data_IF_531356148013
#
_entry.id   IF_531356148013
#
_cell.length_a   1.000
_cell.length_b   1.000
_cell.length_c   1.000
_cell.angle_alpha   90.00
_cell.angle_beta   90.00
_cell.angle_gamma   90.00
#
_symmetry.space_group_name_H-M   'P 1'
#
loop_
_entity.id
_entity.type
_entity.pdbx_description
1 polymer ?
#
# COMPACT_ATOMS: atom_id res chain seq x y z
N UNK A 1 -51.53 -77.55 8.54
CA UNK A 1 -51.51 -76.05 7.62
C UNK A 1 -51.16 -75.03 8.34
N UNK A 2 -52.30 -74.96 9.32
CA UNK A 2 -51.83 -73.71 9.94
C UNK A 2 -50.75 -72.34 11.13
N UNK A 3 -49.82 -74.15 11.13
CA UNK A 3 -48.85 -73.04 11.95
C UNK A 3 -47.49 -72.28 10.80
N UNK A 4 -47.65 -72.98 9.49
CA UNK A 4 -46.79 -72.66 8.75
C UNK A 4 -47.20 -70.97 8.02
N UNK A 5 -48.40 -71.21 8.22
CA UNK A 5 -49.26 -69.87 7.62
C UNK A 5 -48.71 -68.44 8.66
N UNK A 6 -48.66 -68.48 10.15
CA UNK A 6 -47.69 -68.14 11.11
C UNK A 6 -46.54 -67.45 11.05
N UNK A 7 -45.70 -68.41 10.54
CA UNK A 7 -44.49 -68.40 10.28
C UNK A 7 -44.07 -67.18 9.05
N UNK A 8 -44.83 -67.80 8.33
CA UNK A 8 -44.81 -66.67 6.73
C UNK A 8 -45.41 -65.36 7.17
N UNK A 9 -46.37 -64.99 8.08
CA UNK A 9 -46.72 -63.76 8.38
C UNK A 9 -45.93 -62.84 9.67
N UNK A 10 -44.91 -63.55 9.96
CA UNK A 10 -43.70 -62.89 11.12
C UNK A 10 -43.01 -62.74 10.22
N UNK A 11 -42.46 -63.58 8.94
CA UNK A 11 -41.59 -63.17 8.27
C UNK A 11 -41.89 -62.09 7.15
N UNK A 12 -42.99 -61.52 7.38
CA UNK A 12 -43.08 -60.50 5.82
C UNK A 12 -43.57 -59.37 7.04
N UNK A 13 -43.59 -59.22 8.05
CA UNK A 13 -43.60 -58.66 9.41
C UNK A 13 -42.07 -57.90 9.78
N UNK A 14 -41.02 -58.82 9.62
CA UNK A 14 -39.83 -58.82 9.81
C UNK A 14 -39.15 -58.34 9.02
N UNK A 15 -39.73 -58.48 7.45
CA UNK A 15 -39.30 -58.00 5.66
C UNK A 15 -39.85 -56.39 5.90
N UNK A 16 -40.82 -55.93 6.28
CA UNK A 16 -40.96 -54.98 6.07
C UNK A 16 -40.75 -53.75 7.04
N UNK A 17 -40.39 -54.46 8.15
CA UNK A 17 -40.06 -53.77 9.21
C UNK A 17 -38.09 -53.03 9.19
N UNK A 18 -37.58 -53.89 8.21
CA UNK A 18 -36.48 -53.82 7.59
C UNK A 18 -36.52 -53.21 6.51
N UNK A 19 -37.57 -52.80 5.65
CA UNK A 19 -37.37 -51.73 4.81
C UNK A 19 -37.72 -50.51 4.88
N UNK A 20 -38.37 -50.41 6.04
CA UNK A 20 -38.83 -49.13 6.63
C UNK A 20 -37.65 -48.23 7.75
N UNK A 21 -36.57 -48.97 7.80
CA UNK A 21 -35.49 -48.57 8.68
C UNK A 21 -34.40 -48.13 7.55
N UNK A 22 -34.61 -48.20 6.47
CA UNK A 22 -33.83 -47.13 5.60
C UNK A 22 -34.42 -45.46 5.72
N UNK A 23 -33.84 -45.54 6.87
CA UNK A 23 -34.18 -43.74 6.96
C UNK A 23 -33.33 -43.07 6.56
N UNK A 24 -33.59 -42.12 5.74
CA UNK A 24 -33.20 -41.12 4.92
C UNK A 24 -32.37 -40.38 5.16
N UNK A 25 -32.24 -40.27 6.79
CA UNK A 25 -31.47 -39.42 7.51
C UNK A 25 -30.08 -40.12 7.80
N UNK A 26 -29.48 -40.53 6.88
CA UNK A 26 -28.05 -41.73 7.19
C UNK A 26 -27.26 -41.18 5.81
N UNK A 27 -27.80 -39.75 5.37
CA UNK A 27 -26.87 -39.88 4.02
C UNK A 27 -27.22 -38.24 3.80
N UNK A 28 -27.27 -37.63 5.17
CA UNK A 28 -26.54 -36.14 5.13
C UNK A 28 -25.40 -36.30 4.77
N UNK A 29 -24.59 -36.33 3.95
CA UNK A 29 -22.89 -35.67 3.67
C UNK A 29 -23.02 -34.58 4.18
N UNK A 30 -22.07 -34.46 4.95
CA UNK A 30 -21.62 -33.26 5.75
C UNK A 30 -21.65 -32.18 4.40
N UNK A 31 -22.94 -31.74 4.12
CA UNK A 31 -22.34 -30.30 3.12
C UNK A 31 -21.18 -29.60 3.71
N UNK A 32 -20.41 -29.81 2.84
CA UNK A 32 -19.32 -28.81 3.10
C UNK A 32 -20.23 -27.49 3.42
N UNK A 33 -20.25 -27.06 4.32
CA UNK A 33 -21.15 -25.55 4.59
C UNK A 33 -20.18 -24.57 4.07
N UNK A 34 -18.78 -24.59 2.63
CA UNK A 34 -18.14 -24.01 2.41
C UNK A 34 -18.50 -23.62 1.04
N UNK A 35 -18.16 -21.73 1.01
CA UNK A 35 -18.98 -21.28 -0.03
C UNK A 35 -17.85 -20.98 -0.64
N UNK A 36 -17.46 -20.12 -1.74
CA UNK A 36 -16.47 -20.48 -3.12
C UNK A 36 -16.69 -19.07 -2.67
N UNK A 37 -15.62 -18.27 -2.65
CA UNK A 37 -15.72 -16.91 -2.63
C UNK A 37 -14.66 -15.97 -3.03
N UNK A 38 -14.84 -15.37 -4.31
CA UNK A 38 -13.53 -14.94 -5.35
C UNK A 38 -13.20 -13.46 -4.76
N UNK A 39 -12.09 -12.97 -4.80
CA UNK A 39 -11.41 -11.59 -4.53
C UNK A 39 -10.49 -11.46 -5.36
N UNK A 40 -11.06 -10.04 -5.31
CA UNK A 40 -10.57 -9.52 -6.67
C UNK A 40 -9.28 -8.30 -6.31
N UNK A 41 -8.77 -7.94 -6.31
CA UNK A 41 -7.59 -7.16 -5.96
C UNK A 41 -6.99 -6.04 -7.16
N UNK A 42 -7.50 -5.06 -6.98
CA UNK A 42 -7.96 -3.85 -8.08
C UNK A 42 -6.58 -3.01 -7.16
N UNK A 43 -5.73 -3.25 -7.58
CA UNK A 43 -4.03 -2.23 -7.26
C UNK A 43 -4.46 -1.01 -7.97
N UNK A 44 -4.47 0.37 -7.73
CA UNK A 44 -4.38 1.68 -8.33
C UNK A 44 -2.37 1.75 -8.18
N UNK A 45 -2.97 1.55 -10.25
CA UNK A 45 -1.55 2.00 -10.69
C UNK A 45 -1.36 3.50 -11.35
N UNK A 46 -2.38 4.26 -11.19
CA UNK A 46 -2.51 5.76 -11.45
C UNK A 46 -1.37 6.70 -10.79
N UNK A 47 -0.93 7.56 -11.62
CA UNK A 47 0.28 8.43 -10.88
C UNK A 47 -0.99 9.20 -9.79
N UNK A 48 0.17 9.42 -8.61
CA UNK A 48 -0.15 10.41 -7.26
C UNK A 48 -0.98 11.03 -7.94
N UNK A 49 -1.80 11.88 -7.31
CA UNK A 49 -2.57 13.63 -7.42
C UNK A 49 -1.33 14.14 -6.41
N UNK A 50 -1.62 15.69 -7.36
CA UNK A 50 -0.94 16.58 -6.64
C UNK A 50 -1.35 17.24 -5.62
N UNK A 51 -0.69 17.46 -4.02
CA UNK A 51 -1.10 17.71 -2.94
C UNK A 51 -1.02 19.54 -2.89
N UNK A 52 0.02 19.82 -2.64
CA UNK A 52 0.72 21.04 -2.35
C UNK A 52 2.04 21.45 -3.21
N UNK A 53 2.19 23.07 -3.40
CA UNK A 53 3.25 23.23 -3.80
C UNK A 53 4.28 24.20 -2.99
N UNK A 54 5.14 23.66 -2.80
CA UNK A 54 6.50 24.57 -1.75
C UNK A 54 7.19 25.64 -2.91
N UNK A 55 6.53 26.77 -3.39
CA UNK A 55 7.50 27.65 -4.56
C UNK A 55 8.62 28.18 -3.79
N UNK A 56 9.59 28.15 -3.58
CA UNK A 56 11.27 28.93 -3.34
C UNK A 56 11.17 30.48 -4.11
N UNK A 57 11.29 31.34 -3.66
CA UNK A 57 11.85 32.52 -4.43
C UNK A 57 13.45 32.68 -4.69
N UNK A 58 14.14 33.53 -5.09
CA UNK A 58 15.11 33.88 -5.38
C UNK A 58 16.24 34.41 -3.71
N UNK A 59 15.26 34.44 -2.94
CA UNK A 59 15.80 34.97 -1.24
C UNK A 59 15.68 33.88 -0.60
N UNK A 60 15.11 32.69 -0.74
CA UNK A 60 14.94 30.92 -0.68
C UNK A 60 13.77 31.29 0.59
N UNK A 61 12.61 32.20 0.61
CA UNK A 61 11.27 32.02 0.91
C UNK A 61 10.50 31.04 0.23
N UNK A 62 9.66 30.27 1.07
CA UNK A 62 8.68 29.45 0.22
C UNK A 62 7.50 29.55 0.41
N UNK A 63 6.31 29.93 -0.43
CA UNK A 63 5.12 29.62 -0.25
C UNK A 63 4.51 28.16 -0.29
N UNK A 64 3.43 28.12 0.34
CA UNK A 64 2.33 27.01 0.87
C UNK A 64 1.22 27.42 -1.02
N UNK A 65 1.22 26.41 -1.66
CA UNK A 65 0.08 26.56 -2.21
C UNK A 65 -0.51 25.26 -3.33
N UNK A 66 -1.27 25.81 -2.86
CA UNK A 66 -2.56 24.44 -3.07
C UNK A 66 -2.85 23.97 -4.50
N UNK A 67 -2.34 23.00 -5.13
CA UNK A 67 -2.50 22.55 -6.53
C UNK A 67 -3.76 22.18 -7.03
N UNK A 68 -4.03 22.18 -8.12
CA UNK A 68 -4.99 21.38 -8.52
C UNK A 68 -5.13 19.85 -8.58
N UNK A 69 -6.14 19.11 -7.92
CA UNK A 69 -6.42 18.26 -7.66
C UNK A 69 -6.62 17.16 -9.62
N UNK A 70 -4.98 16.80 -9.46
CA UNK A 70 -5.01 16.12 -11.03
C UNK A 70 -4.04 15.68 -11.09
N UNK A 71 -4.06 13.98 -11.88
CA UNK A 71 -2.69 13.16 -11.90
C UNK A 71 -1.69 14.15 -12.28
N UNK A 72 -0.42 13.73 -10.99
CA UNK A 72 0.77 14.15 -11.07
C UNK A 72 1.54 14.00 -12.55
N UNK A 73 1.88 14.65 -13.74
CA UNK A 73 2.63 14.53 -14.67
C UNK A 73 4.11 15.04 -14.02
N UNK A 74 5.10 13.94 -15.39
CA UNK A 74 6.38 13.95 -14.66
C UNK A 74 6.82 12.46 -15.19
N UNK A 75 8.61 12.40 -14.26
CA UNK A 75 9.07 11.47 -13.77
C UNK A 75 8.17 10.10 -13.81
N UNK A 76 8.25 9.64 -14.20
CA UNK A 76 7.60 7.74 -13.63
C UNK A 76 9.32 7.03 -14.01
N UNK A 77 9.01 5.96 -12.71
CA UNK A 77 9.76 5.40 -12.68
C UNK A 77 10.43 4.64 -13.74
N UNK A 78 11.55 3.92 -14.25
CA UNK A 78 11.29 2.76 -15.11
C UNK A 78 11.05 1.43 -14.43
N UNK A 79 9.72 0.95 -14.40
CA UNK A 79 9.29 -0.05 -14.02
C UNK A 79 9.47 -1.75 -14.55
N UNK A 80 10.59 -2.21 -14.36
CA UNK A 80 11.45 -3.04 -14.70
C UNK A 80 11.33 -4.39 -13.72
N UNK A 81 10.71 -4.10 -12.73
CA UNK A 81 10.47 -4.84 -11.54
C UNK A 81 9.08 -5.52 -11.54
N UNK A 82 9.34 -7.08 -11.09
CA UNK A 82 7.99 -7.59 -11.12
C UNK A 82 7.19 -7.36 -9.87
N UNK A 83 5.86 -6.84 -10.09
CA UNK A 83 5.23 -6.67 -9.11
C UNK A 83 4.74 -8.01 -7.97
N UNK A 84 5.23 -7.81 -6.52
CA UNK A 84 4.71 -8.99 -6.17
C UNK A 84 3.40 -8.46 -5.23
N UNK A 85 2.37 -9.46 -5.25
CA UNK A 85 1.38 -9.48 -4.65
C UNK A 85 1.29 -10.49 -3.15
N UNK A 86 0.80 -9.80 -2.13
CA UNK A 86 0.82 -10.69 -0.84
C UNK A 86 -0.88 -10.40 -0.39
N UNK A 87 -1.57 -11.44 -0.11
CA UNK A 87 -2.65 -11.64 0.36
C UNK A 87 -3.12 -12.21 1.67
N UNK A 88 -3.28 -11.84 2.81
CA UNK A 88 -3.61 -12.31 4.21
C UNK A 88 -5.36 -12.45 4.50
N UNK A 89 -5.87 -13.44 4.78
CA UNK A 89 -7.34 -13.74 4.61
C UNK A 89 -7.30 -14.02 6.18
N UNK A 90 -8.04 -13.43 7.16
CA UNK A 90 -8.69 -13.25 8.65
C UNK A 90 -10.21 -13.78 8.79
N UNK A 91 -10.38 -14.93 9.41
CA UNK A 91 -11.54 -14.71 9.99
C UNK A 91 -11.83 -14.02 11.23
N UNK A 92 -13.17 -13.08 11.45
CA UNK A 92 -12.68 -12.45 12.71
C UNK A 92 -14.12 -12.85 13.48
N UNK A 93 -13.68 -12.96 14.92
CA UNK A 93 -14.80 -13.04 16.11
C UNK A 93 -16.09 -12.71 15.40
N UNK A 94 -16.25 -11.35 14.96
CA UNK A 94 -17.43 -10.43 14.78
C UNK A 94 -16.71 -9.53 13.67
N UNK A 95 -18.04 -9.16 13.06
CA UNK A 95 -17.84 -7.90 12.43
C UNK A 95 -17.04 -7.11 12.85
N UNK A 96 -16.15 -6.10 12.18
CA UNK A 96 -15.09 -5.08 12.44
C UNK A 96 -14.41 -5.57 13.40
N UNK A 97 -14.21 -6.65 14.25
CA UNK A 97 -12.88 -6.96 15.21
C UNK A 97 -12.07 -6.68 14.49
N UNK A 98 -10.72 -6.31 15.10
CA UNK A 98 -9.57 -6.61 14.71
C UNK A 98 -8.58 -7.52 14.30
N UNK A 99 -7.83 -7.75 13.43
CA UNK A 99 -7.29 -9.11 12.85
C UNK A 99 -6.61 -9.98 14.07
N UNK A 100 -6.13 -8.53 15.13
CA UNK A 100 -5.22 -9.07 15.90
C UNK A 100 -6.01 -10.35 16.79
N UNK A 101 -7.52 -10.06 16.76
CA UNK A 101 -8.48 -10.84 17.82
C UNK A 101 -8.95 -12.27 16.78
N UNK A 102 -8.49 -12.04 15.19
CA UNK A 102 -8.84 -13.35 14.69
C UNK A 102 -7.83 -13.83 14.25
N UNK A 103 -8.40 -15.25 13.26
CA UNK A 103 -7.32 -16.45 13.16
C UNK A 103 -6.89 -16.24 11.27
N UNK A 104 -5.74 -15.80 11.20
CA UNK A 104 -4.80 -16.28 9.49
C UNK A 104 -5.34 -17.91 9.34
N UNK A 105 -6.54 -17.62 7.92
CA UNK A 105 -7.05 -19.14 6.91
C UNK A 105 -6.49 -19.17 6.18
N UNK A 106 -5.79 -17.80 5.57
CA UNK A 106 -4.80 -18.61 4.14
C UNK A 106 -4.08 -17.17 4.25
N UNK A 107 -2.84 -17.80 3.80
CA UNK A 107 -1.64 -16.45 3.03
C UNK A 107 -1.00 -16.62 1.86
N UNK A 108 -1.30 -15.77 0.89
CA UNK A 108 -0.70 -16.48 -0.27
C UNK A 108 0.36 -15.10 -1.06
N UNK A 109 1.30 -15.38 -1.35
CA UNK A 109 2.31 -14.09 -2.36
C UNK A 109 2.65 -15.04 -3.37
N UNK A 110 2.77 -14.37 -4.69
CA UNK A 110 2.63 -14.25 -5.91
C UNK A 110 3.10 -13.05 -6.50
N UNK A 111 3.97 -13.39 -7.70
CA UNK A 111 4.33 -12.38 -8.61
C UNK A 111 3.40 -12.09 -9.76
N UNK A 112 3.39 -11.15 -9.84
CA UNK A 112 2.35 -11.15 -11.76
C UNK A 112 3.45 -10.06 -12.56
N UNK A 113 3.81 -10.91 -13.61
CA UNK A 113 3.83 -10.24 -14.78
C UNK A 113 3.64 -9.12 -15.52
N UNK A 114 4.31 -7.83 -15.32
CA UNK A 114 3.42 -6.56 -15.60
C UNK A 114 3.39 -6.58 -16.93
N UNK A 115 3.96 -7.65 -17.78
CA UNK A 115 3.55 -7.54 -19.18
C UNK A 115 2.60 -8.06 -19.60
N UNK A 116 1.79 -8.96 -18.85
CA UNK A 116 0.71 -9.82 -18.67
C UNK A 116 -0.48 -9.18 -18.71
N UNK A 117 -0.96 -8.79 -19.70
CA UNK A 117 -2.41 -8.26 -19.35
C UNK A 117 -3.57 -8.99 -20.28
N UNK A 118 -4.46 -9.29 -18.81
CA UNK A 118 -5.17 -8.55 -17.81
C UNK A 118 -3.89 -9.32 -16.72
N UNK A 119 -3.52 -8.46 -15.73
CA UNK A 119 -3.03 -9.73 -14.74
C UNK A 119 -4.44 -10.33 -13.88
N UNK A 120 -4.09 -11.45 -13.48
CA UNK A 120 -5.11 -12.25 -12.84
C UNK A 120 -4.42 -12.10 -11.53
N UNK A 121 -5.15 -11.13 -11.14
CA UNK A 121 -5.53 -10.19 -9.63
C UNK A 121 -7.02 -11.24 -8.87
N UNK A 122 -6.94 -12.21 -9.36
CA UNK A 122 -8.27 -12.91 -8.53
C UNK A 122 -8.13 -14.17 -8.12
N UNK A 123 -8.21 -14.65 -6.38
CA UNK A 123 -8.31 -15.32 -5.58
C UNK A 123 -9.52 -16.26 -5.43
N UNK A 124 -9.65 -17.21 -5.35
CA UNK A 124 -10.56 -18.57 -5.42
C UNK A 124 -10.12 -18.70 -3.39
N UNK A 125 -11.17 -18.79 -2.36
CA UNK A 125 -11.13 -19.35 -1.41
C UNK A 125 -12.62 -19.92 -0.84
N UNK A 126 -12.15 -21.36 -0.43
CA UNK A 126 -13.64 -21.66 0.31
C UNK A 126 -13.69 -21.53 1.73
N UNK A 127 -14.93 -20.75 1.76
CA UNK A 127 -15.02 -20.12 2.79
C UNK A 127 -16.32 -20.77 3.98
N UNK A 128 -16.34 -21.27 5.20
CA UNK A 128 -16.99 -21.58 5.93
C UNK A 128 -18.22 -20.20 6.75
N UNK A 129 -19.36 -20.15 7.03
CA UNK A 129 -20.03 -19.11 7.50
C UNK A 129 -19.33 -18.43 8.47
N UNK A 130 -19.14 -17.43 8.33
CA UNK A 130 -18.39 -16.07 9.67
C UNK A 130 -18.14 -14.52 8.79
N UNK A 131 -17.45 -14.02 9.70
CA UNK A 131 -16.78 -12.78 9.37
C UNK A 131 -15.67 -12.94 8.85
N UNK A 132 -14.92 -12.04 8.21
CA UNK A 132 -13.61 -11.88 6.86
C UNK A 132 -12.99 -10.83 6.91
N UNK A 133 -11.78 -10.53 6.94
CA UNK A 133 -11.08 -9.43 6.45
C UNK A 133 -9.95 -9.94 5.79
N UNK A 134 -9.41 -9.37 4.65
CA UNK A 134 -8.65 -9.48 3.53
C UNK A 134 -7.62 -8.28 3.86
N UNK A 135 -6.71 -8.19 4.46
CA UNK A 135 -5.29 -7.62 3.99
C UNK A 135 -4.66 -8.15 2.73
N UNK A 136 -4.41 -6.78 1.99
CA UNK A 136 -3.25 -6.91 0.55
C UNK A 136 -2.05 -5.69 0.72
N UNK A 137 -0.97 -6.32 -0.46
CA UNK A 137 -0.16 -6.06 -0.06
C UNK A 137 0.48 -5.67 -1.42
N UNK A 138 1.20 -5.35 -2.21
CA UNK A 138 1.86 -4.99 -3.99
C UNK A 138 2.26 -4.51 -3.76
N UNK A 139 4.05 -4.59 -3.88
CA UNK A 139 5.05 -3.65 -4.22
C UNK A 139 6.11 -4.20 -5.74
N UNK A 140 6.77 -3.68 -5.46
CA UNK A 140 8.51 -4.06 -6.65
C UNK A 140 9.21 -4.62 -5.85
N UNK A 141 9.12 -6.00 -6.38
CA UNK A 141 10.29 -6.56 -5.73
C UNK A 141 11.28 -7.50 -6.68
N UNK A 142 12.84 -6.78 -7.10
CA UNK A 142 13.27 -7.64 -8.00
C UNK A 142 13.31 -8.89 -7.86
N UNK A 143 13.67 -9.58 -9.14
CA UNK A 143 13.23 -11.39 -9.16
C UNK A 143 14.20 -11.94 -8.52
N UNK A 144 15.10 -11.55 -8.20
CA UNK A 144 16.71 -12.35 -7.73
C UNK A 144 17.03 -12.29 -6.54
N UNK A 145 16.66 -11.78 -5.55
CA UNK A 145 16.82 -11.71 -4.23
C UNK A 145 15.88 -11.21 -3.48
N UNK A 146 15.33 -11.50 -1.99
CA UNK A 146 14.57 -11.47 -1.47
C UNK A 146 15.11 -10.75 -0.53
N UNK A 147 16.22 -10.26 0.06
CA UNK A 147 17.22 -9.83 0.51
C UNK A 147 17.46 -8.50 -0.01
N UNK A 148 16.90 -8.33 -1.25
CA UNK A 148 16.62 -6.78 -1.75
C UNK A 148 15.32 -6.07 -1.66
N UNK A 149 14.37 -7.00 -1.32
CA UNK A 149 13.36 -6.19 -1.17
C UNK A 149 12.89 -4.84 -0.06
N UNK A 150 12.19 -4.33 -0.58
CA UNK A 150 12.13 -2.59 0.03
C UNK A 150 11.29 -2.96 1.25
N UNK A 151 10.26 -3.65 1.43
CA UNK A 151 9.78 -4.00 2.48
C UNK A 151 9.24 -5.55 3.39
N UNK A 152 9.73 -5.60 4.18
CA UNK A 152 9.27 -6.43 5.09
C UNK A 152 7.74 -6.81 5.41
N UNK A 153 6.90 -7.71 4.55
CA UNK A 153 5.75 -8.23 4.60
C UNK A 153 5.47 -9.23 4.87
N UNK A 154 6.01 -9.83 6.64
CA UNK A 154 6.00 -10.82 7.22
C UNK A 154 4.44 -10.90 7.59
N UNK A 155 3.65 -9.96 8.22
CA UNK A 155 2.48 -9.62 8.32
C UNK A 155 2.27 -8.29 7.63
N UNK A 156 0.62 -8.24 7.39
CA UNK A 156 0.70 -7.21 6.64
C UNK A 156 -0.15 -6.03 7.46
N UNK A 157 -0.31 -6.48 9.10
CA UNK A 157 -0.54 -5.34 9.65
C UNK A 157 0.66 -4.79 10.65
N UNK A 158 1.37 -5.11 9.88
CA UNK A 158 2.99 -4.79 10.27
C UNK A 158 3.92 -4.59 9.27
N UNK A 159 3.46 -4.06 8.17
CA UNK A 159 4.80 -3.99 7.18
C UNK A 159 5.49 -3.13 7.61
N UNK A 160 7.19 -3.57 7.23
CA UNK A 160 8.10 -2.32 7.92
C UNK A 160 9.00 -1.90 6.36
N UNK A 161 9.49 -0.90 6.85
CA UNK A 161 10.21 -0.22 5.13
C UNK A 161 11.17 -1.35 5.80
N UNK A 162 12.82 -2.33 4.95
CA UNK A 162 13.65 -2.42 5.17
C UNK A 162 15.16 -1.08 5.06
N UNK A 163 15.10 -0.70 5.64
CA UNK A 163 16.14 0.79 6.42
C UNK A 163 17.61 -0.02 5.89
N UNK A 164 18.18 -0.87 6.26
CA UNK A 164 19.56 -1.33 6.04
C UNK A 164 20.01 -1.71 4.61
N UNK A 165 19.17 -1.92 3.43
CA UNK A 165 19.40 -1.13 1.86
C UNK A 165 19.77 -0.36 1.28
N UNK A 166 21.29 -0.34 1.44
CA UNK A 166 22.09 0.83 0.22
C UNK A 166 22.14 0.29 -0.56
N UNK A 167 22.32 1.19 -2.25
CA UNK A 167 21.76 1.95 -1.71
C UNK A 167 20.41 1.83 -2.25
N UNK A 168 18.97 2.18 -1.26
CA UNK A 168 17.63 2.64 -1.80
C UNK A 168 17.24 2.91 -3.34
N UNK A 169 16.79 2.55 -3.87
CA UNK A 169 16.42 2.92 -5.68
C UNK A 169 15.06 3.21 -5.29
N UNK A 170 14.67 4.81 -5.17
CA UNK A 170 13.27 5.17 -5.02
C UNK A 170 12.25 4.44 -5.55
N UNK A 171 12.35 4.36 -6.36
CA UNK A 171 11.27 3.39 -7.55
C UNK A 171 10.50 2.12 -6.81
N UNK A 172 11.82 1.75 -5.75
CA UNK A 172 10.89 0.41 -5.27
C UNK A 172 9.93 0.03 -4.11
N UNK A 173 10.26 1.66 -3.40
CA UNK A 173 9.43 2.36 -2.12
C UNK A 173 7.91 2.76 -3.17
N UNK A 174 7.55 2.34 -4.19
CA UNK A 174 6.18 2.42 -4.69
C UNK A 174 5.37 1.14 -4.29
N UNK A 175 4.41 0.87 -3.63
CA UNK A 175 3.30 0.09 -3.30
C UNK A 175 1.84 0.11 -3.16
N UNK A 176 1.36 -0.49 -3.10
CA UNK A 176 -0.31 -0.51 -3.27
C UNK A 176 -0.89 -1.32 -2.21
N UNK A 177 -1.49 -0.88 -1.10
CA UNK A 177 -2.01 -1.67 0.34
C UNK A 177 -3.82 -0.93 0.31
N UNK A 178 -4.42 -2.93 0.69
CA UNK A 178 -5.86 -2.63 0.65
C UNK A 178 -6.33 -3.34 1.78
N UNK A 179 -7.98 -3.20 2.52
CA UNK A 179 -8.18 -4.21 3.13
C UNK A 179 -9.89 -3.97 2.76
N UNK A 180 -10.38 -5.16 2.94
CA UNK A 180 -12.00 -5.51 2.67
C UNK A 180 -12.37 -6.30 3.87
N UNK A 181 -13.45 -5.84 4.44
CA UNK A 181 -14.39 -6.94 4.91
C UNK A 181 -15.20 -7.36 4.58
N UNK A 182 -15.37 -8.57 4.65
CA UNK A 182 -16.68 -9.35 4.58
C UNK A 182 -17.56 -10.28 5.28
N UNK A 183 -18.51 -10.75 4.77
CA UNK A 183 -19.45 -12.12 5.59
C UNK A 183 -19.84 -12.42 5.09
N UNK A 184 -19.65 -14.17 5.10
CA UNK A 184 -20.20 -15.32 4.39
C UNK A 184 -21.77 -15.82 5.27
N UNK A 185 -22.36 -15.96 4.82
CA UNK A 185 -23.37 -15.94 5.28
C UNK A 185 -24.13 -17.47 4.39
N UNK A 186 -24.75 -18.43 4.87
CA UNK A 186 -25.63 -19.57 4.48
C UNK A 186 -26.68 -19.75 5.12
N UNK A 187 -27.99 -20.03 4.16
CA UNK A 187 -29.01 -20.08 4.88
C UNK A 187 -29.05 -21.56 5.06
N UNK A 188 -30.56 -21.51 5.97
CA UNK A 188 -30.24 -22.83 7.23
C UNK A 188 -30.82 -23.61 6.29
N UNK A 189 -31.27 -24.04 5.10
CA UNK A 189 -30.88 -25.61 3.98
C UNK A 189 -29.91 -25.45 2.84
N UNK A 190 -29.03 -24.29 2.88
CA UNK A 190 -27.97 -24.45 2.42
C UNK A 190 -27.95 -23.70 0.72
N UNK A 191 -30.08 -23.07 0.78
CA UNK A 191 -30.02 -22.58 -0.78
C UNK A 191 -29.97 -21.12 -1.04
N UNK A 192 -29.62 -20.52 -0.02
CA UNK A 192 -29.57 -19.44 0.15
C UNK A 192 -27.89 -18.70 0.73
N UNK A 193 -26.89 -18.88 -0.34
CA UNK A 193 -25.48 -18.31 0.11
C UNK A 193 -25.63 -16.66 -0.33
N UNK A 194 -25.08 -16.11 0.93
CA UNK A 194 -24.89 -14.49 0.80
C UNK A 194 -23.48 -14.33 1.32
N UNK A 195 -22.78 -13.44 0.58
CA UNK A 195 -21.80 -12.34 0.70
C UNK A 195 -21.88 -11.04 0.31
N UNK A 196 -21.68 -10.49 1.69
CA UNK A 196 -21.72 -9.22 1.93
C UNK A 196 -20.53 -8.27 2.64
N UNK A 197 -20.50 -6.85 1.92
CA UNK A 197 -19.30 -6.30 2.00
C UNK A 197 -20.09 -5.47 2.91
N UNK A 198 -19.08 -3.93 3.59
CA UNK A 198 -20.16 -2.97 4.76
C UNK A 198 -20.95 -1.87 3.22
N UNK A 199 -21.84 -2.33 4.01
CA UNK A 199 -22.82 -1.08 3.04
C UNK A 199 -23.05 -1.89 1.71
N UNK A 200 -22.89 -2.75 0.92
CA UNK A 200 -23.26 -3.42 -0.06
C UNK A 200 -23.37 -5.44 -0.20
N UNK A 201 -24.27 -5.14 -1.32
CA UNK A 201 -23.53 -7.04 -1.65
C UNK A 201 -23.07 -7.14 -2.25
N UNK A 202 -21.54 -8.84 -2.33
CA UNK A 202 -21.11 -8.71 -3.23
C UNK A 202 -21.30 -9.02 -4.76
N UNK A 203 -20.98 -8.68 -5.31
CA UNK A 203 -21.01 -8.62 -6.74
C UNK A 203 -20.76 -9.91 -7.36
N UNK A 204 -21.48 -10.43 -8.34
CA UNK A 204 -21.60 -11.98 -8.81
C UNK A 204 -20.56 -11.68 -10.14
N UNK A 205 -19.52 -12.52 -10.27
CA UNK A 205 -18.48 -13.07 -11.11
C UNK A 205 -19.47 -13.61 -12.31
N UNK A 206 -18.76 -13.52 -13.62
CA UNK A 206 -19.85 -13.93 -14.95
C UNK A 206 -20.09 -15.56 -14.77
N UNK A 207 -19.54 -16.34 -13.94
CA UNK A 207 -19.80 -17.56 -13.89
C UNK A 207 -21.26 -17.70 -12.25
N UNK A 208 -21.12 -16.41 -11.77
CA UNK A 208 -22.17 -16.23 -10.53
C UNK A 208 -21.78 -16.74 -9.28
N UNK A 209 -20.33 -17.01 -8.91
CA UNK A 209 -19.31 -16.91 -7.85
C UNK A 209 -19.67 -15.22 -7.00
N UNK A 210 -19.62 -15.22 -5.72
CA UNK A 210 -19.45 -14.18 -5.01
C UNK A 210 -17.92 -13.00 -5.14
N UNK A 211 -18.01 -12.23 -5.82
CA UNK A 211 -16.93 -11.46 -5.71
C UNK A 211 -16.65 -10.74 -4.72
N UNK A 212 -15.53 -10.30 -4.12
CA UNK A 212 -15.21 -9.48 -3.19
C UNK A 212 -13.88 -8.12 -3.52
N UNK A 213 -14.15 -7.58 -4.17
CA UNK A 213 -13.28 -6.14 -4.23
C UNK A 213 -12.20 -5.66 -3.43
N UNK A 214 -10.74 -5.85 -3.85
CA UNK A 214 -10.27 -4.94 -2.46
C UNK A 214 -9.65 -4.02 -2.99
N UNK A 215 -10.14 -2.63 -2.83
CA UNK A 215 -9.21 -1.79 -3.83
C UNK A 215 -7.89 -1.29 -2.72
N UNK A 216 -6.80 -1.36 -3.30
CA UNK A 216 -5.71 -1.26 -3.47
C UNK A 216 -4.51 0.25 -3.41
N UNK A 217 -4.66 1.02 -2.74
CA UNK A 217 -3.88 2.50 -2.72
C UNK A 217 -2.60 2.26 -2.37
N UNK A 218 -1.87 3.36 -3.01
CA UNK A 218 -0.48 3.76 -2.29
C UNK A 218 -0.74 3.91 -0.64
N UNK A 219 0.36 3.66 0.27
CA UNK A 219 0.47 3.92 1.41
C UNK A 219 0.87 5.00 1.79
N UNK A 220 1.90 5.49 0.68
CA UNK A 220 2.90 6.94 0.92
C UNK A 220 2.83 8.07 0.26
N UNK A 221 2.92 9.15 0.57
CA UNK A 221 2.56 10.18 -0.14
C UNK A 221 4.42 10.24 -0.83
N UNK A 222 4.71 11.23 -2.14
CA UNK A 222 5.34 11.17 -2.84
C UNK A 222 6.01 13.10 -2.96
N UNK A 223 7.57 13.15 -2.79
CA UNK A 223 7.67 14.92 -3.28
C UNK A 223 8.71 14.29 -4.39
N UNK A 224 8.65 15.99 -5.32
CA UNK A 224 9.54 16.11 -5.70
C UNK A 224 9.94 17.81 -5.93
N UNK A 225 11.30 17.54 -6.20
CA UNK A 225 12.14 18.38 -5.74
C UNK A 225 12.56 19.26 -7.48
N UNK A 226 12.28 20.34 -7.93
CA UNK A 226 12.70 20.57 -9.08
C UNK A 226 13.41 21.97 -8.94
N UNK A 227 14.49 22.34 -9.54
CA UNK A 227 15.13 23.27 -9.97
C UNK A 227 15.04 23.95 -11.22
N UNK A 228 14.24 25.51 -10.94
CA UNK A 228 13.90 26.07 -11.97
C UNK A 228 15.08 27.31 -12.82
N UNK A 229 16.17 26.67 -12.25
CA UNK A 229 17.41 27.23 -12.48
C UNK A 229 18.48 27.06 -13.59
N UNK A 230 18.27 25.58 -13.90
CA UNK A 230 19.29 24.92 -14.59
C UNK A 230 20.05 25.83 -15.66
N UNK A 231 19.11 26.90 -16.48
CA UNK A 231 19.87 27.44 -17.81
C UNK A 231 20.79 28.38 -16.98
N UNK A 232 20.50 28.79 -15.79
CA UNK A 232 21.88 29.83 -15.62
C UNK A 232 22.83 29.32 -14.80
N UNK A 233 22.25 28.24 -14.07
CA UNK A 233 23.43 27.44 -13.49
C UNK A 233 24.17 26.98 -14.64
N UNK A 234 23.63 26.10 -15.62
CA UNK A 234 25.07 25.66 -16.57
C UNK A 234 25.61 26.27 -17.48
N UNK A 235 25.20 27.82 -17.45
CA UNK A 235 25.82 29.02 -18.28
C UNK A 235 27.10 29.05 -17.01
N UNK A 236 27.12 29.32 -15.98
CA UNK A 236 28.24 29.20 -14.89
C UNK A 236 29.45 28.16 -15.01
N UNK A 237 28.80 27.17 -15.42
CA UNK A 237 29.92 26.17 -14.75
C UNK A 237 29.81 25.49 -16.44
N UNK A 238 31.28 25.50 -17.45
CA UNK A 238 31.63 24.95 -18.59
C UNK A 238 31.67 23.56 -18.38
N UNK A 239 31.39 22.71 -17.79
CA UNK A 239 31.06 21.44 -17.72
C UNK A 239 29.81 20.86 -17.06
N UNK A 240 28.80 21.64 -16.93
CA UNK A 240 27.92 21.78 -15.78
C UNK A 240 26.76 19.83 -17.36
N UNK A 241 26.47 19.23 -15.94
CA UNK A 241 25.74 18.11 -16.49
C UNK A 241 25.00 17.55 -15.12
N UNK A 242 23.74 17.02 -15.44
CA UNK A 242 22.89 15.99 -14.55
C UNK A 242 23.48 15.29 -13.47
N UNK A 243 24.45 14.42 -14.39
CA UNK A 243 25.14 13.49 -14.06
C UNK A 243 26.14 13.97 -13.10
N UNK A 244 26.29 15.42 -13.07
CA UNK A 244 27.22 15.75 -12.13
C UNK A 244 26.77 16.40 -10.66
N UNK A 245 25.56 16.05 -10.76
CA UNK A 245 24.56 16.38 -9.61
C UNK A 245 24.55 15.18 -8.78
N UNK A 246 24.71 15.13 -6.89
CA UNK A 246 24.03 14.40 -5.96
C UNK A 246 23.46 15.34 -4.78
N UNK A 247 21.55 14.24 -5.23
CA UNK A 247 21.48 15.57 -3.80
C UNK A 247 21.60 14.27 -2.64
N UNK A 248 21.43 15.15 -1.51
CA UNK A 248 21.05 14.61 -0.34
C UNK A 248 19.93 14.60 0.47
N UNK A 249 19.33 13.76 0.51
CA UNK A 249 18.12 14.72 1.79
C UNK A 249 18.07 14.13 3.02
N UNK A 250 18.59 14.54 4.22
CA UNK A 250 18.85 13.98 5.27
C UNK A 250 16.99 14.38 6.18
N UNK A 251 16.57 13.15 6.39
CA UNK A 251 15.11 13.13 7.12
C UNK A 251 15.63 13.96 8.67
N UNK A 252 15.32 14.56 9.34
CA UNK A 252 14.92 14.57 10.71
C UNK A 252 13.72 14.42 11.11
N UNK A 253 13.72 13.90 12.59
CA UNK A 253 12.83 13.34 13.15
C UNK A 253 11.61 12.62 12.72
N UNK A 254 10.90 11.82 13.48
CA UNK A 254 10.25 10.91 13.17
C UNK A 254 9.78 10.98 11.77
N UNK A 255 10.57 9.63 11.14
CA UNK A 255 9.99 9.04 9.41
C UNK A 255 9.48 7.91 9.40
N UNK A 256 7.94 7.87 9.18
CA UNK A 256 7.35 6.63 9.54
C UNK A 256 8.12 5.70 8.15
N UNK A 257 8.39 4.76 8.93
CA UNK A 257 9.10 3.35 7.97
C UNK A 257 8.35 1.92 8.78
N UNK A 258 7.68 1.86 9.06
CA UNK A 258 6.12 0.99 9.42
C UNK A 258 4.49 1.39 8.86
N UNK A 259 3.69 0.40 8.84
CA UNK A 259 2.75 0.72 8.20
C UNK A 259 1.70 -0.66 8.12
N UNK A 260 0.35 -0.12 8.96
CA UNK A 260 -0.29 -1.48 9.19
C UNK A 260 -1.53 -1.54 8.06
N UNK A 261 -1.60 -2.28 7.35
CA UNK A 261 -2.59 -2.10 6.19
C UNK A 261 -4.02 -2.42 6.68
N UNK A 262 -4.41 -3.13 7.91
CA UNK A 262 -5.67 -2.53 8.87
C UNK A 262 -6.20 -1.81 8.85
N UNK A 263 -5.61 -0.37 9.59
CA UNK A 263 -6.20 0.63 10.23
C UNK A 263 -5.82 1.98 8.76
N UNK A 264 -5.00 1.20 7.73
CA UNK A 264 -4.43 2.34 7.59
C UNK A 264 -3.32 3.76 7.63
N UNK A 265 -2.53 3.11 8.75
CA UNK A 265 -1.61 4.16 9.41
C UNK A 265 -0.36 3.50 9.78
N UNK A 266 0.36 4.94 9.82
CA UNK A 266 2.04 4.43 10.53
C UNK A 266 1.62 3.57 11.28
N UNK A 267 2.61 2.70 12.15
CA UNK A 267 2.93 2.12 12.85
C UNK A 267 4.07 2.07 13.66
N UNK A 268 5.18 2.25 12.85
CA UNK A 268 6.93 2.50 13.81
C UNK A 268 7.71 3.49 12.46
N UNK A 269 8.33 3.87 13.74
CA UNK A 269 9.13 5.27 13.11
C UNK A 269 10.84 5.55 13.33
N UNK A 270 11.27 6.07 12.79
CA UNK A 270 12.61 6.10 12.97
C UNK A 270 13.09 7.54 13.37
N UNK A 271 14.30 8.10 14.02
CA UNK A 271 14.58 9.16 14.12
C UNK A 271 15.40 10.10 13.19
N UNK A 272 16.36 9.30 12.36
CA UNK A 272 16.62 9.73 11.06
C UNK A 272 16.93 8.96 9.98
N UNK A 273 16.77 9.38 8.66
CA UNK A 273 17.52 8.98 7.85
C UNK A 273 17.81 10.03 6.80
N UNK A 274 18.84 8.74 6.23
CA UNK A 274 19.33 9.81 4.66
C UNK A 274 19.10 8.51 3.18
N UNK A 275 18.69 9.65 2.54
CA UNK A 275 18.86 9.33 1.26
C UNK A 275 19.59 9.88 -0.14
N UNK A 276 20.34 9.75 -0.79
CA UNK A 276 20.86 10.33 -1.87
C UNK A 276 20.39 9.82 -3.39
N UNK A 277 20.71 10.98 -4.38
CA UNK A 277 19.98 10.57 -5.79
C UNK A 277 21.08 11.46 -6.80
N UNK A 278 21.35 10.99 -7.89
CA UNK A 278 21.72 11.55 -8.83
C UNK A 278 20.29 12.25 -9.73
N UNK A 279 20.09 12.90 -10.04
CA UNK A 279 19.00 13.79 -11.08
C UNK A 279 18.21 12.72 -11.93
N UNK A 280 17.22 11.87 -11.90
CA UNK A 280 17.12 11.07 -12.84
C UNK A 280 16.63 11.14 -13.93
N UNK A 281 16.57 12.58 -14.42
CA UNK A 281 15.96 12.78 -15.71
C UNK A 281 16.98 14.03 -16.63
N UNK A 282 17.24 14.07 -17.74
CA UNK A 282 17.71 15.05 -18.55
C UNK A 282 16.98 16.36 -18.08
N UNK A 283 17.72 17.56 -18.10
CA UNK A 283 16.72 19.19 -17.78
C UNK A 283 16.25 19.11 -19.31
N UNK A 284 14.62 19.90 -18.62
CA UNK A 284 13.74 20.35 -19.95
C UNK A 284 13.11 21.76 -19.71
N UNK A 285 12.97 22.10 -20.28
CA UNK A 285 12.74 23.63 -20.51
C UNK A 285 13.10 24.42 -19.96
N UNK A 286 14.69 24.45 -19.46
CA UNK A 286 15.45 25.39 -18.29
C UNK A 286 15.22 24.60 -16.81
N UNK A 287 14.26 23.62 -16.68
CA UNK A 287 14.70 23.03 -15.09
C UNK A 287 14.66 21.61 -15.09
N UNK A 288 14.78 21.22 -13.93
CA UNK A 288 15.36 19.93 -14.01
C UNK A 288 14.63 19.70 -12.45
N UNK A 289 14.17 18.12 -12.74
CA UNK A 289 14.22 17.34 -11.46
C UNK A 289 15.76 16.54 -10.80
N UNK A 290 15.86 17.05 -9.40
CA UNK A 290 16.36 16.87 -8.94
C UNK A 290 16.51 15.31 -7.98
N UNK A 291 15.46 15.73 -7.38
CA UNK A 291 15.49 14.49 -5.88
C UNK A 291 13.57 14.21 -6.53
N UNK A 292 13.29 12.81 -6.06
CA UNK A 292 12.33 12.84 -5.67
C UNK A 292 12.03 11.55 -4.24
N UNK A 293 10.81 11.44 -3.72
CA UNK A 293 10.83 10.75 -2.85
C UNK A 293 9.62 9.63 -2.61
N UNK A 294 9.30 8.79 -1.95
CA UNK A 294 8.44 8.26 -1.80
C UNK A 294 8.00 7.94 0.12
N UNK A 295 7.59 8.32 0.60
CA UNK A 295 7.37 7.98 2.37
C UNK A 295 6.22 7.87 2.82
N UNK A 296 6.22 7.01 3.82
CA UNK A 296 4.82 6.56 4.20
C UNK A 296 3.75 7.41 4.77
N UNK A 297 2.64 7.47 5.02
CA UNK A 297 1.81 8.48 5.34
C UNK A 297 0.66 7.78 5.95
N UNK A 298 0.21 7.76 7.05
CA UNK A 298 -1.52 8.20 7.57
C UNK A 298 -2.52 7.54 6.32
N UNK A 299 -3.33 7.14 6.43
CA UNK A 299 -4.66 7.79 5.95
C UNK A 299 -5.74 8.63 6.54
N UNK A 300 -6.30 9.47 5.47
CA UNK A 300 -7.31 10.33 5.83
C UNK A 300 -6.47 11.76 6.52
N UNK A 301 -5.21 12.18 6.77
CA UNK A 301 -4.79 12.92 7.63
C UNK A 301 -3.78 13.72 6.85
N UNK A 302 -2.99 14.55 6.76
CA UNK A 302 -2.13 15.18 6.33
C UNK A 302 -1.00 14.86 7.68
N UNK A 303 0.35 14.33 7.14
CA UNK A 303 1.80 14.14 7.50
C UNK A 303 2.87 15.19 7.59
N UNK A 304 3.48 15.12 8.25
CA UNK A 304 5.10 16.07 7.60
C UNK A 304 5.95 15.27 7.56
N UNK A 305 7.17 16.06 7.11
CA UNK A 305 8.56 15.39 7.38
C UNK A 305 9.05 16.74 7.19
N UNK A 306 10.40 16.75 8.23
CA UNK A 306 11.38 18.03 8.23
C UNK A 306 12.80 17.38 7.60
N UNK A 307 13.41 17.71 6.76
CA UNK A 307 14.40 17.71 5.87
C UNK A 307 15.68 18.64 6.00
N UNK A 308 16.41 18.17 5.79
CA UNK A 308 17.61 18.78 5.51
C UNK A 308 17.96 18.66 3.75
N UNK A 309 18.74 19.55 2.79
CA UNK A 309 18.19 19.37 1.43
C UNK A 309 19.89 19.88 0.73
N UNK A 310 20.74 18.92 0.42
CA UNK A 310 22.27 19.75 0.26
C UNK A 310 22.30 18.73 -1.50
N UNK A 311 22.95 19.60 -2.00
CA UNK A 311 23.05 19.66 -3.36
C UNK A 311 24.64 19.58 -3.41
N UNK A 312 24.61 18.28 -4.28
CA UNK A 312 26.56 18.14 -4.80
C UNK A 312 27.16 18.05 -5.66
N UNK A 313 28.36 18.75 -6.03
CA UNK A 313 29.00 17.91 -7.51
C UNK A 313 29.24 16.64 -7.22
N UNK A 314 29.85 15.75 -8.14
CA UNK A 314 30.31 14.63 -8.15
C UNK A 314 31.83 14.56 -7.62
N UNK A 315 32.35 15.80 -7.38
CA UNK A 315 34.01 16.00 -6.71
C UNK A 315 33.46 16.23 -5.38
N UNK A 316 32.46 16.32 -4.62
CA UNK A 316 32.07 16.26 -3.22
C UNK A 316 31.78 17.83 -2.68
N UNK A 317 32.33 18.71 -3.71
CA UNK A 317 32.00 20.17 -3.27
C UNK A 317 30.39 20.40 -3.24
N UNK A 318 29.83 21.02 -2.10
CA UNK A 318 28.67 21.44 -1.75
C UNK A 318 27.87 22.63 -2.64
N UNK A 319 27.54 22.67 -3.28
CA UNK A 319 26.66 23.70 -4.39
C UNK A 319 25.60 24.30 -3.85
N UNK A 320 24.53 23.99 -2.81
CA UNK A 320 23.78 24.51 -2.06
C UNK A 320 23.08 23.33 -0.62
N UNK A 321 22.60 24.38 0.13
CA UNK A 321 21.76 23.55 1.22
C UNK A 321 20.56 24.31 1.86
N UNK A 322 19.41 23.49 2.07
CA UNK A 322 18.23 24.02 2.55
C UNK A 322 18.61 23.42 3.79
N UNK A 323 18.04 24.16 4.86
CA UNK A 323 18.11 23.13 6.24
C UNK A 323 16.48 23.58 6.85
N UNK A 324 15.76 22.53 7.52
CA UNK A 324 14.49 22.82 8.11
C UNK A 324 13.30 22.55 6.84
N UNK A 325 13.04 22.33 5.60
CA UNK A 325 12.43 22.13 4.67
C UNK A 325 11.17 21.14 5.46
N UNK A 326 10.46 21.98 5.98
CA UNK A 326 8.75 20.83 5.83
C UNK A 326 8.06 21.04 5.08
N UNK A 327 8.28 19.35 4.49
CA UNK A 327 7.19 18.90 3.35
C UNK A 327 6.17 17.99 3.93
N UNK A 328 4.56 19.24 3.25
CA UNK A 328 3.82 18.59 3.96
C UNK A 328 3.05 17.31 2.87
N UNK A 329 2.75 16.31 3.54
CA UNK A 329 2.19 14.81 2.79
C UNK A 329 0.75 14.68 3.45
N UNK A 330 0.48 13.82 2.50
CA UNK A 330 -0.79 13.32 1.95
C UNK A 330 -0.93 11.93 1.27
N UNK A 331 -1.42 11.07 1.83
CA UNK A 331 -0.89 9.55 1.75
C UNK A 331 -1.87 9.50 -0.27
N UNK A 332 -1.12 9.03 -0.98
CA UNK A 332 -1.29 8.66 -2.65
C UNK A 332 -1.42 10.27 -3.43
N UNK A 333 -0.83 11.16 -2.52
CA UNK A 333 -0.85 12.66 -3.34
C UNK A 333 0.72 12.76 -3.58
N UNK A 334 0.99 14.12 -4.29
CA UNK A 334 2.27 14.46 -4.23
C UNK A 334 2.66 16.25 -3.78
N UNK A 335 3.60 16.26 -2.94
CA UNK A 335 4.04 17.57 -3.15
C UNK A 335 5.41 17.94 -3.73
N UNK A 336 5.14 19.14 -4.69
CA UNK A 336 6.28 19.52 -5.00
C UNK A 336 6.73 21.00 -4.77
N UNK A 337 8.42 20.36 -4.78
CA UNK A 337 8.96 21.79 -4.37
C UNK A 337 9.74 22.33 -5.43
N UNK A 338 9.73 23.61 -5.47
CA UNK A 338 10.14 24.19 -6.87
C UNK A 338 10.75 25.95 -6.39
N UNK A 339 11.80 25.60 -7.36
CA UNK A 339 12.50 26.78 -7.00
C UNK A 339 13.90 27.23 -7.90
N UNK A 340 14.62 28.10 -7.65
CA UNK A 340 15.67 27.98 -7.91
C UNK A 340 17.32 27.54 -6.91
N UNK A 341 17.29 26.15 -6.91
CA UNK A 341 17.87 25.56 -5.94
C UNK A 341 19.60 25.40 -6.47
N UNK A 342 20.12 25.78 -7.55
CA UNK A 342 21.50 25.16 -8.06
C UNK A 342 22.21 26.34 -8.00
N UNK A 343 21.28 27.68 -7.88
CA UNK A 343 22.40 28.97 -8.54
C UNK A 343 22.46 30.14 -6.88
N UNK A 344 21.33 29.70 -6.43
CA UNK A 344 20.74 31.09 -5.36
C UNK A 344 21.54 30.46 -3.91
N UNK A 345 22.92 31.16 -3.47
CA UNK A 345 23.15 30.25 -2.48
C UNK A 345 21.71 31.15 -1.08
N UNK A 346 20.81 30.57 -0.36
CA UNK A 346 20.53 30.79 0.53
C UNK A 346 21.35 30.67 1.87
N UNK A 347 21.53 31.95 2.06
CA UNK A 347 22.20 33.05 3.77
C UNK A 347 21.38 31.62 4.78
N UNK A 348 21.88 31.14 5.83
CA UNK A 348 21.50 30.21 6.70
C UNK A 348 20.98 31.29 8.12
N UNK A 349 19.85 32.21 6.91
CA UNK A 349 18.52 32.69 7.72
C UNK A 349 17.79 31.33 7.84
N UNK A 350 17.19 31.44 8.99
CA UNK A 350 15.69 30.31 8.93
C UNK A 350 14.97 31.13 7.64
N UNK A 351 14.51 29.73 7.44
CA UNK A 351 13.24 29.04 6.66
C UNK A 351 12.03 29.48 7.61
N UNK A 352 11.83 30.65 8.08
CA UNK A 352 10.54 30.88 8.93
C UNK A 352 9.46 29.93 9.25
N UNK A 353 9.56 29.33 10.07
CA UNK A 353 8.85 28.38 10.58
C UNK A 353 8.27 29.78 11.77
N UNK A 354 6.84 30.50 11.19
CA UNK A 354 6.21 31.42 11.73
C UNK A 354 6.15 30.66 13.43
N UNK A 355 6.81 31.34 14.15
CA UNK A 355 7.00 31.53 15.68
C UNK A 355 5.76 31.50 16.50
N UNK A 356 4.70 31.26 15.81
CA UNK A 356 3.33 31.43 16.55
C UNK A 356 2.76 29.88 16.62
N UNK A 357 3.62 28.68 16.27
CA UNK A 357 3.41 27.10 16.37
C UNK A 357 3.62 27.17 18.08
N UNK A 358 2.75 27.94 19.24
CA UNK A 358 3.10 27.64 20.96
C UNK A 358 1.99 26.19 21.03
N UNK A 359 1.87 25.86 20.01
CA UNK A 359 1.56 23.98 19.95
C UNK A 359 2.31 22.87 20.70
N UNK A 360 2.40 22.63 21.77
CA UNK A 360 3.13 21.72 22.08
C UNK A 360 2.74 20.01 21.75
N UNK A 361 3.23 19.73 20.78
CA UNK A 361 3.29 18.21 20.71
C UNK A 361 3.45 17.08 21.67
N UNK A 362 2.09 17.09 22.68
CA UNK A 362 2.27 15.80 23.70
C UNK A 362 2.43 14.56 22.46
N UNK A 363 3.11 14.16 22.63
CA UNK A 363 3.17 12.50 21.85
C UNK A 363 2.97 11.18 22.66
N UNK A 364 1.75 10.90 22.48
CA UNK A 364 1.11 9.96 23.40
C UNK A 364 1.32 8.55 22.83
N UNK A 365 2.30 8.11 24.13
CA UNK A 365 3.14 6.92 22.74
C UNK A 365 1.83 6.15 24.22
N UNK A 366 1.28 5.13 23.66
CA UNK A 366 0.13 4.11 24.16
C UNK A 366 1.22 2.98 24.74
N UNK A 367 0.80 3.07 26.15
CA UNK A 367 1.68 1.92 26.81
C UNK A 367 1.15 0.63 25.81
#
# INVERSE_FOLDING_TARGET
MKRNLSYIAILICLLSLGVTACDETIHEYPRTNEVLVMVELNADRTPPLYYKGLIYDETGNSIVQELPEEQATGYIPDERLCARFIVELYKLPSAGASVDKGILVDRREFSVDRLAQPPQDTLAFQLPQGYYRVLSWADYAPEVRVSEWHFDTQQLNAVRENIDHTPMVNHHKNAAAGSCDFSVTVGRYGEEISVSTPGSTATATPSGEPLVPVYMKRPSARFHLWATDWNEFSKKRSRASVNNLLVRVVYKQYVGVGYNVESGMLNAFIESRTMEMMPPDEPSGGEVLLAYDYVLANDGREDHVLVDIFIYNTDGEEINHYQNVDIPLYRNHETVLRGPFLTKKIGSGNIGIDDDFDDEFVVVIPD
#
